data_IF_963746421945
#
_entry.id   IF_963746421945
#
_cell.length_a   1.000
_cell.length_b   1.000
_cell.length_c   1.000
_cell.angle_alpha   90.00
_cell.angle_beta   90.00
_cell.angle_gamma   90.00
#
_symmetry.space_group_name_H-M   'P 1'
#
loop_
_entity.id
_entity.type
_entity.pdbx_description
1 polymer ?
#
# COMPACT_ATOMS: atom_id res chain seq x y z
N UNK A 1 4.70 20.46 19.35
CA UNK A 1 4.65 19.18 17.90
C UNK A 1 3.22 18.89 17.99
N UNK A 2 2.05 19.74 17.43
CA UNK A 2 1.01 19.34 17.56
C UNK A 2 1.25 18.47 15.99
N UNK A 3 0.28 17.29 16.16
CA UNK A 3 -0.37 16.51 14.96
C UNK A 3 -0.65 16.96 13.94
N UNK A 4 -0.12 16.95 12.43
CA UNK A 4 -1.02 17.45 11.69
C UNK A 4 -2.61 16.40 11.19
N UNK A 5 -3.24 16.95 11.77
CA UNK A 5 -4.95 16.47 11.12
C UNK A 5 -5.36 16.66 9.95
N UNK A 6 -4.73 15.52 9.04
CA UNK A 6 -5.30 15.51 7.67
C UNK A 6 -6.73 15.68 7.38
N UNK A 7 -7.45 16.42 7.33
CA UNK A 7 -8.91 16.64 7.08
C UNK A 7 -8.82 16.27 5.93
N UNK A 8 -9.51 14.93 5.32
CA UNK A 8 -9.54 14.19 3.64
C UNK A 8 -10.94 15.14 3.45
N UNK A 9 -11.25 16.19 2.54
CA UNK A 9 -12.07 16.63 2.11
C UNK A 9 -12.25 15.73 0.64
N UNK A 10 -13.27 15.01 0.45
CA UNK A 10 -13.73 14.21 -0.76
C UNK A 10 -12.98 13.16 -1.03
N UNK A 11 -14.23 12.23 -0.70
CA UNK A 11 -13.49 10.85 -1.28
C UNK A 11 -14.18 10.70 -2.60
N UNK A 12 -12.65 10.52 -3.34
CA UNK A 12 -12.84 10.23 -4.93
C UNK A 12 -12.28 8.57 -4.60
N UNK A 13 -13.49 7.86 -4.58
CA UNK A 13 -13.01 6.26 -4.28
C UNK A 13 -12.80 5.95 -5.82
N UNK A 14 -11.55 5.90 -6.13
CA UNK A 14 -10.68 5.61 -7.08
C UNK A 14 -9.76 4.59 -6.49
N UNK A 15 -10.06 3.42 -5.15
CA UNK A 15 -9.45 2.53 -4.79
C UNK A 15 -9.81 0.97 -5.21
N UNK A 16 -8.98 0.18 -5.49
CA UNK A 16 -10.06 -1.58 -5.66
C UNK A 16 -10.67 -1.75 -4.67
N UNK A 17 -11.45 -2.24 -4.92
CA UNK A 17 -12.15 -3.24 -3.65
C UNK A 17 -11.09 -3.72 -3.40
N UNK A 18 -10.64 -4.66 -3.57
CA UNK A 18 -9.57 -5.63 -3.65
C UNK A 18 -8.16 -5.70 -3.38
N UNK A 19 -8.08 -4.10 -2.64
CA UNK A 19 -6.51 -4.02 -2.51
C UNK A 19 -5.77 -5.03 -1.52
N UNK A 20 -6.59 -4.86 -0.37
CA UNK A 20 -6.03 -5.34 0.48
C UNK A 20 -5.58 -6.93 0.28
N UNK A 21 -6.66 -8.00 -0.45
CA UNK A 21 -6.41 -8.87 -1.30
C UNK A 21 -5.06 -8.90 -2.06
N UNK A 22 -4.88 -8.02 -3.07
CA UNK A 22 -3.98 -7.84 -3.78
C UNK A 22 -2.62 -8.04 -2.72
N UNK A 23 -2.34 -7.11 -1.82
CA UNK A 23 -1.75 -6.55 -0.78
C UNK A 23 -1.33 -8.05 -0.86
N UNK A 24 -1.56 -8.97 -0.01
CA UNK A 24 -1.58 -9.90 0.42
C UNK A 24 -1.04 -11.17 -0.22
N UNK A 25 -1.68 -11.08 -1.65
CA UNK A 25 -1.06 -11.96 -2.81
C UNK A 25 0.57 -11.52 -3.08
N UNK A 26 0.41 -10.12 -3.44
CA UNK A 26 1.88 -9.41 -3.33
C UNK A 26 3.07 -9.90 -2.17
N UNK A 27 2.46 -10.15 -1.18
CA UNK A 27 3.25 -10.60 -0.31
C UNK A 27 3.51 -12.12 -0.33
N UNK A 28 2.54 -12.57 -0.54
CA UNK A 28 2.90 -13.93 -1.02
C UNK A 28 3.75 -14.43 -1.59
N UNK A 29 3.37 -14.03 -3.23
CA UNK A 29 4.59 -14.32 -4.07
C UNK A 29 5.54 -13.74 -3.74
N UNK A 30 6.07 -12.19 -3.75
CA UNK A 30 7.14 -11.92 -3.65
C UNK A 30 7.78 -12.44 -2.40
N UNK A 31 7.27 -13.36 -1.31
CA UNK A 31 8.69 -13.72 -0.58
C UNK A 31 8.80 -12.90 0.83
N UNK A 32 8.20 -11.37 0.13
CA UNK A 32 8.52 -10.24 1.60
C UNK A 32 7.86 -10.66 2.79
N UNK A 33 8.78 -10.13 3.77
CA UNK A 33 7.88 -9.99 5.04
C UNK A 33 7.16 -8.70 5.15
N UNK A 34 6.28 -8.45 6.07
CA UNK A 34 5.47 -6.89 6.11
C UNK A 34 6.46 -6.11 6.52
N UNK A 35 7.73 -6.09 7.12
CA UNK A 35 8.74 -5.46 7.83
C UNK A 35 9.23 -5.18 6.73
N UNK A 36 9.88 -5.91 5.35
CA UNK A 36 10.28 -5.33 4.27
C UNK A 36 9.51 -5.15 3.46
N UNK A 37 8.77 -5.18 3.10
CA UNK A 37 7.71 -4.15 2.06
C UNK A 37 7.53 -2.76 2.84
N UNK A 38 7.77 -2.70 4.07
CA UNK A 38 7.53 -1.07 4.79
C UNK A 38 8.59 -0.62 4.20
N UNK A 39 10.39 -1.51 4.52
CA UNK A 39 11.10 -0.42 4.55
C UNK A 39 11.54 -0.48 2.99
N UNK A 40 11.25 -1.34 2.09
CA UNK A 40 11.53 -1.14 0.63
C UNK A 40 10.40 -0.06 0.15
N UNK A 41 9.04 0.45 0.74
CA UNK A 41 7.94 1.11 0.19
C UNK A 41 8.74 2.61 0.71
N UNK A 42 10.05 3.05 2.00
CA UNK A 42 9.86 3.91 2.85
C UNK A 42 9.17 4.24 3.84
N UNK A 43 8.19 3.48 4.51
CA UNK A 43 6.96 3.96 4.95
C UNK A 43 7.34 3.36 6.66
N UNK A 44 6.13 3.61 7.28
CA UNK A 44 6.41 2.81 8.39
C UNK A 44 5.50 1.93 8.59
N UNK A 45 5.47 1.21 9.69
CA UNK A 45 5.18 -0.29 9.44
C UNK A 45 3.24 -0.31 9.95
N UNK A 46 3.58 0.49 10.78
CA UNK A 46 2.14 1.15 11.40
C UNK A 46 1.14 1.34 9.90
N UNK A 47 1.51 1.92 9.01
CA UNK A 47 1.05 2.51 7.71
C UNK A 47 0.79 0.83 6.83
N UNK A 48 1.42 -0.33 6.70
CA UNK A 48 1.17 -1.04 6.49
C UNK A 48 0.37 -1.81 7.33
N UNK A 49 0.52 -1.78 8.46
CA UNK A 49 -1.18 -2.62 9.05
C UNK A 49 -1.94 -2.10 9.29
N UNK A 50 -2.14 -0.59 8.89
CA UNK A 50 -3.44 -0.21 8.86
C UNK A 50 -4.42 -0.54 7.55
N UNK A 51 -3.32 -0.20 6.56
CA UNK A 51 -3.97 -0.61 5.03
C UNK A 51 -4.57 -2.29 5.23
N UNK A 52 -3.54 -3.53 5.82
CA UNK A 52 -4.04 -4.71 5.97
C UNK A 52 -5.13 -4.82 6.49
N UNK A 53 -5.49 -4.20 7.70
CA UNK A 53 -6.62 -4.07 8.39
C UNK A 53 -8.12 -3.24 7.93
N UNK A 54 -7.41 -2.24 7.01
CA UNK A 54 -8.43 -1.44 6.15
C UNK A 54 -8.80 -0.14 6.58
N UNK A 55 -8.07 -0.15 7.50
CA UNK A 55 -8.77 1.35 8.71
C UNK A 55 -7.61 2.50 7.97
N UNK A 56 -6.69 2.46 7.08
CA UNK A 56 -6.09 3.40 6.11
C UNK A 56 -6.19 2.71 4.32
N UNK A 57 -6.01 3.85 3.69
CA UNK A 57 -5.41 3.76 2.55
C UNK A 57 -4.60 4.61 2.06
N UNK A 58 -3.85 3.48 0.81
CA UNK A 58 -2.80 4.45 0.60
C UNK A 58 -3.08 5.73 -0.08
N UNK A 59 -1.86 6.22 -0.43
CA UNK A 59 -2.01 7.87 -0.84
C UNK A 59 -1.61 7.51 -1.88
N UNK A 60 -1.90 8.40 -3.59
CA UNK A 60 -1.06 8.35 -4.49
C UNK A 60 0.15 8.23 -4.94
N UNK A 61 1.09 8.75 -3.91
CA UNK A 61 2.50 8.43 -3.90
C UNK A 61 3.02 6.92 -2.89
N UNK A 62 2.23 6.30 -2.02
CA UNK A 62 2.35 5.12 -1.69
C UNK A 62 1.96 4.00 -2.66
N UNK A 63 0.72 4.59 -3.47
CA UNK A 63 0.35 3.46 -4.54
C UNK A 63 1.70 3.45 -5.36
N UNK A 64 1.89 4.27 -6.04
CA UNK A 64 3.32 4.49 -7.08
C UNK A 64 4.08 3.74 -6.19
N UNK A 65 4.79 4.04 -5.20
CA UNK A 65 6.26 3.38 -4.88
C UNK A 65 5.33 1.64 -4.47
N UNK A 66 4.37 1.25 -4.31
CA UNK A 66 4.07 -0.32 -4.38
C UNK A 66 3.81 -0.63 -6.17
N UNK A 67 3.38 0.03 -7.17
CA UNK A 67 3.50 0.04 -8.24
C UNK A 67 5.13 -0.21 -8.47
N UNK A 68 5.49 0.53 -8.66
CA UNK A 68 7.26 0.20 -8.84
C UNK A 68 7.80 -0.99 -8.10
N UNK A 69 7.95 -1.02 -6.78
CA UNK A 69 8.27 -2.58 -6.30
C UNK A 69 7.92 -3.67 -7.13
N UNK A 70 6.19 -3.59 -7.08
CA UNK A 70 6.13 -5.00 -7.94
C UNK A 70 6.34 -4.93 -9.19
N UNK A 71 6.42 -3.88 -10.14
CA UNK A 71 7.18 -4.14 -11.44
C UNK A 71 8.50 -4.52 -11.22
N UNK A 72 9.22 -4.43 -10.55
CA UNK A 72 10.57 -4.38 -10.10
C UNK A 72 10.50 -6.05 -9.92
N UNK A 73 9.78 -6.44 -9.08
CA UNK A 73 9.54 -7.96 -8.98
C UNK A 73 8.81 -9.08 -9.84
N UNK A 74 8.70 -8.29 -11.17
CA UNK A 74 7.59 -9.39 -12.07
C UNK A 74 6.30 -9.25 -11.49
N UNK A 75 5.70 -8.66 -10.44
CA UNK A 75 4.61 -8.78 -9.64
C UNK A 75 3.42 -7.65 -10.18
N UNK A 76 4.25 -6.84 -11.16
CA UNK A 76 2.85 -5.62 -11.15
C UNK A 76 1.48 -5.69 -11.68
N UNK A 77 1.31 -7.20 -12.66
CA UNK A 77 -0.19 -7.53 -12.58
C UNK A 77 -1.24 -7.56 -11.66
N UNK A 78 -0.36 -7.40 -10.28
CA UNK A 78 -1.17 -6.96 -9.32
C UNK A 78 -2.17 -5.94 -8.57
N UNK A 79 -1.36 -4.75 -9.07
CA UNK A 79 -1.57 -3.53 -9.07
C UNK A 79 -1.92 -2.61 -10.45
N UNK A 80 -1.73 -3.15 -11.48
CA UNK A 80 -2.64 -2.39 -12.47
C UNK A 80 -4.11 -3.03 -12.75
N UNK A 81 -5.01 -2.07 -13.44
CA UNK A 81 -6.51 -2.48 -13.41
C UNK A 81 -6.46 -2.65 -14.84
#
# INVERSE_FOLDING_TARGET
MPGKRFSYGRRVNAFPKDFRERLKRFKAESGLSWAEISRRLGIHPETVRRWKEGHARPNAEHMLALCRLADDLGLGRLFRD
#
